data_IF_218199257465
#
_entry.id   IF_218199257465
#
_cell.length_a   1.000
_cell.length_b   1.000
_cell.length_c   1.000
_cell.angle_alpha   90.00
_cell.angle_beta   90.00
_cell.angle_gamma   90.00
#
_symmetry.space_group_name_H-M   'P 1'
#
loop_
_entity.id
_entity.type
_entity.pdbx_description
1 polymer ?
#
# COMPACT_ATOMS: atom_id res chain seq x y z
N UNK A 1 -3.72 -4.27 11.79
CA UNK A 1 -4.59 -3.69 12.25
C UNK A 1 -5.94 -3.61 11.11
N UNK A 2 -6.93 -3.74 11.28
CA UNK A 2 -8.31 -4.08 9.89
C UNK A 2 -8.64 -2.50 9.89
N UNK A 3 -8.04 -1.52 8.37
CA UNK A 3 -8.79 -0.29 8.39
C UNK A 3 -9.83 -0.76 7.56
N UNK A 4 -10.89 -0.71 7.96
CA UNK A 4 -12.41 -0.46 7.45
C UNK A 4 -12.93 0.92 7.46
N UNK A 5 -12.71 1.57 5.84
CA UNK A 5 -12.99 2.59 5.59
C UNK A 5 -14.62 2.61 4.81
N UNK A 6 -15.91 3.16 5.24
CA UNK A 6 -16.66 2.96 4.80
C UNK A 6 -16.96 2.91 2.95
N UNK A 7 -17.53 2.12 2.38
CA UNK A 7 -17.43 2.18 1.01
C UNK A 7 -17.93 3.63 0.48
N UNK A 8 -17.41 3.97 -0.81
CA UNK A 8 -17.30 4.93 -1.73
C UNK A 8 -17.98 4.77 -3.17
N UNK A 9 -18.97 5.52 -3.29
CA UNK A 9 -19.49 5.22 -4.89
C UNK A 9 -19.23 6.45 -5.49
N UNK A 10 -19.20 6.27 -6.64
CA UNK A 10 -18.28 7.43 -7.17
C UNK A 10 -19.21 7.02 -9.12
N UNK A 11 -19.69 8.26 -9.19
CA UNK A 11 -20.30 8.39 -10.68
C UNK A 11 -19.12 8.56 -11.80
N UNK A 12 -18.94 8.06 -12.85
CA UNK A 12 -18.15 8.74 -14.18
C UNK A 12 -19.04 8.75 -15.21
N UNK A 13 -19.22 10.31 -15.59
CA UNK A 13 -20.11 10.29 -16.78
C UNK A 13 -19.94 10.25 -17.91
N UNK A 14 -19.15 9.90 -18.33
CA UNK A 14 -18.57 9.54 -19.53
C UNK A 14 -17.20 8.71 -19.79
N UNK A 15 -16.48 8.53 -21.18
CA UNK A 15 -15.37 7.84 -21.01
C UNK A 15 -14.06 8.82 -20.86
N UNK A 16 -12.85 8.20 -20.39
CA UNK A 16 -12.24 9.02 -19.82
C UNK A 16 -11.29 8.46 -19.12
N UNK A 17 -10.18 8.88 -18.55
CA UNK A 17 -9.32 8.56 -17.57
C UNK A 17 -9.13 9.27 -16.18
N UNK A 18 -10.19 8.45 -15.30
CA UNK A 18 -10.07 9.13 -13.69
C UNK A 18 -9.29 8.52 -13.00
N UNK A 19 -8.60 9.27 -12.40
CA UNK A 19 -7.46 9.59 -11.27
C UNK A 19 -8.08 9.61 -9.96
N UNK A 20 -7.97 9.11 -8.75
CA UNK A 20 -8.18 9.71 -7.48
C UNK A 20 -6.37 9.59 -6.97
N UNK A 21 -6.28 10.84 -6.87
CA UNK A 21 -4.65 11.49 -6.62
C UNK A 21 -4.24 10.98 -5.09
N UNK A 22 -5.23 10.85 -3.62
CA UNK A 22 -5.05 10.24 -2.50
C UNK A 22 -4.47 8.55 -2.25
N UNK A 23 -5.29 7.91 -3.37
CA UNK A 23 -4.79 6.58 -3.57
C UNK A 23 -4.36 6.31 -4.71
N UNK A 24 -4.20 6.85 -6.10
CA UNK A 24 -3.50 6.74 -6.94
C UNK A 24 -4.05 5.44 -7.81
N UNK A 25 -5.07 5.26 -7.18
CA UNK A 25 -6.54 4.15 -7.71
C UNK A 25 -7.25 4.83 -9.31
N UNK A 26 -6.84 4.12 -10.39
CA UNK A 26 -7.41 4.61 -11.55
C UNK A 26 -8.14 3.80 -12.50
N UNK A 27 -8.52 4.73 -13.38
CA UNK A 27 -9.87 3.61 -14.12
C UNK A 27 -9.76 4.38 -15.66
N UNK A 28 -9.60 3.34 -16.78
CA UNK A 28 -9.81 4.19 -18.35
C UNK A 28 -11.56 3.23 -18.18
N UNK A 29 -11.95 4.39 -18.66
CA UNK A 29 -13.77 4.09 -18.76
C UNK A 29 -14.37 4.36 -20.18
N UNK A 30 -15.06 3.26 -20.49
CA UNK A 30 -15.12 3.86 -22.07
C UNK A 30 -16.65 4.30 -22.17
N UNK A 31 -17.47 4.45 -21.26
CA UNK A 31 -19.24 4.96 -21.05
C UNK A 31 -19.17 5.10 -19.81
N UNK A 32 -20.40 5.58 -19.18
CA UNK A 32 -20.94 6.17 -18.39
C UNK A 32 -20.96 5.21 -17.06
N UNK A 33 -20.30 5.40 -15.69
CA UNK A 33 -20.87 4.10 -15.37
C UNK A 33 -20.50 4.53 -13.72
N UNK A 34 -20.86 4.04 -13.14
CA UNK A 34 -20.80 3.48 -10.95
C UNK A 34 -19.97 2.98 -10.56
N UNK A 35 -19.39 3.38 -9.92
CA UNK A 35 -17.95 2.45 -9.36
C UNK A 35 -18.22 2.42 -8.12
N UNK A 36 -18.17 1.41 -7.02
CA UNK A 36 -18.13 1.28 -6.02
C UNK A 36 -16.86 0.76 -5.73
N UNK A 37 -16.25 1.22 -3.93
CA UNK A 37 -14.83 0.97 -3.93
C UNK A 37 -15.31 0.49 -2.63
N UNK A 38 -14.39 -0.44 -1.68
CA UNK A 38 -13.76 -0.54 -0.06
C UNK A 38 -12.54 -0.79 -0.35
N UNK A 39 -12.35 -0.88 0.97
CA UNK A 39 -11.14 -1.18 1.29
C UNK A 39 -10.92 -2.21 2.28
N UNK A 40 -10.30 -3.10 1.98
CA UNK A 40 -10.08 -4.65 2.46
C UNK A 40 -8.52 -4.42 3.58
N UNK A 41 -8.33 -5.63 4.33
CA UNK A 41 -7.07 -6.03 4.90
C UNK A 41 -6.56 -7.19 4.57
N UNK A 42 -4.92 -7.19 4.00
CA UNK A 42 -4.57 -8.45 3.52
C UNK A 42 -4.72 -9.74 4.64
N UNK A 43 -4.51 -9.60 6.08
CA UNK A 43 -4.09 -10.61 6.93
C UNK A 43 -5.57 -11.00 7.21
N UNK A 44 -6.64 -10.65 6.62
CA UNK A 44 -8.20 -11.35 6.67
C UNK A 44 -8.43 -12.69 5.73
N UNK A 45 -7.09 -12.43 5.03
CA UNK A 45 -7.02 -13.39 4.05
C UNK A 45 -6.36 -14.58 4.02
N UNK A 46 -6.36 -15.81 4.50
CA UNK A 46 -5.39 -16.52 4.99
C UNK A 46 -4.09 -17.72 3.66
N UNK A 47 -5.14 -17.18 2.33
CA UNK A 47 -4.55 -17.54 1.18
C UNK A 47 -3.10 -17.42 0.63
N UNK A 48 -2.86 -16.08 1.21
CA UNK A 48 -1.71 -15.98 1.11
C UNK A 48 -0.04 -16.62 2.01
N UNK A 49 -0.78 -17.40 2.61
CA UNK A 49 -0.31 -17.99 3.86
C UNK A 49 -0.06 -19.64 3.44
N UNK A 50 -0.91 -19.77 1.85
CA UNK A 50 -1.10 -20.92 1.66
C UNK A 50 0.47 -21.72 0.43
N UNK A 51 1.05 -20.68 0.43
CA UNK A 51 2.40 -20.67 -0.73
C UNK A 51 3.26 -20.39 -0.34
N UNK A 52 4.21 -21.66 0.94
CA UNK A 52 5.34 -20.61 1.82
C UNK A 52 6.27 -21.43 0.93
N UNK A 53 6.80 -21.84 -0.64
CA UNK A 53 7.75 -21.62 -1.07
C UNK A 53 8.04 -20.63 -2.31
N UNK A 54 7.12 -19.80 -2.09
CA UNK A 54 7.03 -18.14 -2.80
C UNK A 54 6.88 -17.36 -1.56
N UNK A 55 7.79 -16.27 -1.68
CA UNK A 55 7.65 -15.15 -0.85
C UNK A 55 6.90 -14.13 -1.38
N UNK A 56 5.95 -14.35 -0.98
CA UNK A 56 4.88 -13.19 -1.24
C UNK A 56 4.68 -12.17 -0.86
N UNK A 57 5.45 -10.45 -0.87
CA UNK A 57 4.78 -9.67 -0.73
C UNK A 57 3.93 -8.70 -0.71
N UNK A 58 3.27 -8.43 0.41
CA UNK A 58 2.15 -6.70 -0.22
C UNK A 58 3.00 -5.84 -0.78
N UNK A 59 2.26 -5.50 -1.64
CA UNK A 59 3.14 -4.35 -2.52
C UNK A 59 1.83 -3.65 -3.02
N UNK A 60 0.48 -3.00 -2.75
CA UNK A 60 -0.18 -2.12 -2.33
C UNK A 60 -1.32 -2.20 -1.55
N UNK A 61 -2.38 -1.55 -1.57
CA UNK A 61 -4.03 -1.45 -0.66
C UNK A 61 -4.59 -2.74 -1.48
N UNK A 62 -5.75 -3.30 -0.83
CA UNK A 62 -6.74 -4.17 -1.36
C UNK A 62 -7.93 -3.66 -1.41
N UNK A 63 -8.52 -3.45 -2.34
CA UNK A 63 -9.62 -2.86 -3.14
C UNK A 63 -10.84 -3.87 -3.04
N UNK A 64 -12.05 -3.77 -2.30
CA UNK A 64 -13.28 -4.25 -3.17
C UNK A 64 -14.11 -3.36 -4.08
N UNK A 65 -13.82 -3.81 -5.09
CA UNK A 65 -14.83 -3.12 -6.24
C UNK A 65 -15.66 -3.94 -6.91
N UNK A 66 -16.82 -3.03 -7.24
CA UNK A 66 -18.09 -3.26 -7.83
C UNK A 66 -17.91 -2.01 -8.69
N UNK A 67 -18.67 -2.87 -9.75
CA UNK A 67 -18.90 -1.86 -11.28
C UNK A 67 -20.06 -1.69 -11.82
N UNK A 68 -21.20 -1.00 -12.34
CA UNK A 68 -22.62 -0.90 -12.86
C UNK A 68 -22.31 0.19 -13.77
N UNK A 69 -22.77 -0.16 -15.08
CA UNK A 69 -22.94 -1.26 -15.62
C UNK A 69 -21.29 -2.27 -15.85
N UNK A 70 -21.48 -3.54 -15.77
CA UNK A 70 -20.74 -3.92 -16.18
C UNK A 70 -19.10 -3.60 -17.57
N UNK A 71 -18.41 -4.53 -17.90
CA UNK A 71 -17.77 -4.59 -19.10
C UNK A 71 -17.71 -2.73 -19.92
N UNK A 72 -17.73 -1.70 -18.62
CA UNK A 72 -17.33 -0.51 -19.51
C UNK A 72 -15.95 0.38 -18.80
N UNK A 73 -15.18 -0.65 -17.72
CA UNK A 73 -14.02 -0.10 -17.57
C UNK A 73 -13.06 -0.89 -18.42
N UNK A 74 -12.19 -0.23 -19.49
CA UNK A 74 -11.32 -1.06 -20.44
C UNK A 74 -9.67 -1.26 -19.26
N UNK A 75 -10.06 -0.42 -18.28
CA UNK A 75 -8.24 -0.77 -17.71
C UNK A 75 -8.36 -0.05 -16.05
N UNK A 76 -8.28 -0.98 -15.16
CA UNK A 76 -7.53 -0.45 -13.65
C UNK A 76 -6.22 -0.51 -13.65
N UNK A 77 -5.94 0.93 -12.47
CA UNK A 77 -4.89 1.40 -12.45
C UNK A 77 -4.42 1.02 -10.88
N UNK A 78 -4.13 0.10 -10.50
CA UNK A 78 -3.65 -0.87 -9.13
C UNK A 78 -2.55 0.03 -8.58
N UNK A 79 -2.68 0.87 -7.72
CA UNK A 79 -1.53 1.26 -6.60
C UNK A 79 -0.70 0.08 -6.71
N UNK A 80 0.89 0.29 -6.39
CA UNK A 80 2.00 -0.32 -5.51
C UNK A 80 2.66 0.28 -4.90
N UNK A 81 3.27 0.28 -4.03
CA UNK A 81 4.45 0.67 -2.95
C UNK A 81 5.96 0.62 -3.18
N UNK A 82 5.92 -0.47 -4.56
CA UNK A 82 7.63 -0.46 -4.81
C UNK A 82 8.07 0.14 -5.61
N UNK A 83 9.10 1.18 -5.47
CA UNK A 83 9.85 1.47 -6.23
C UNK A 83 10.16 0.93 -7.05
N UNK A 84 10.38 1.79 -8.30
CA UNK A 84 11.16 1.28 -9.77
C UNK A 84 12.17 1.76 -10.03
N UNK A 85 13.57 2.05 -9.37
CA UNK A 85 15.26 2.43 -9.70
C UNK A 85 14.95 1.76 -11.06
N UNK A 86 15.45 2.16 -12.27
CA UNK A 86 15.81 1.45 -13.26
C UNK A 86 16.79 0.45 -13.44
N UNK A 87 16.46 -1.09 -13.19
CA UNK A 87 17.03 -2.40 -13.47
C UNK A 87 17.26 -2.99 -12.00
N UNK A 88 16.37 -3.12 -11.12
CA UNK A 88 16.47 -3.58 -9.94
C UNK A 88 14.88 -4.38 -9.47
N UNK A 89 13.90 -3.86 -10.27
CA UNK A 89 12.74 -4.97 -9.92
C UNK A 89 12.44 -5.15 -11.35
N UNK A 90 12.39 -6.60 -11.25
CA UNK A 90 11.40 -7.33 -12.84
C UNK A 90 10.14 -7.11 -12.87
N UNK A 91 9.29 -6.86 -14.25
CA UNK A 91 7.74 -6.70 -14.01
C UNK A 91 7.14 -8.11 -14.06
N UNK A 92 8.02 -9.22 -14.37
CA UNK A 92 7.89 -10.70 -13.77
C UNK A 92 6.91 -11.03 -12.47
N UNK A 93 7.89 -9.94 -11.66
CA UNK A 93 7.17 -10.19 -10.01
C UNK A 93 6.20 -9.17 -10.04
N UNK A 94 5.46 -8.84 -10.56
CA UNK A 94 4.31 -8.22 -9.82
C UNK A 94 3.22 -8.87 -10.36
N UNK A 95 2.20 -9.48 -9.82
CA UNK A 95 1.22 -10.17 -10.10
C UNK A 95 -0.10 -9.37 -9.13
N UNK A 96 -1.42 -9.32 -10.17
CA UNK A 96 -2.70 -8.63 -9.51
C UNK A 96 -3.47 -10.38 -8.85
N UNK A 97 -3.11 -9.92 -6.93
CA UNK A 97 -4.02 -10.98 -6.95
C UNK A 97 -5.61 -10.67 -6.57
N UNK A 98 -6.57 -11.46 -7.41
CA UNK A 98 -7.92 -11.15 -7.59
C UNK A 98 -8.76 -12.23 -7.03
N UNK A 99 -9.36 -12.33 -6.33
CA UNK A 99 -10.24 -13.06 -5.49
C UNK A 99 -11.53 -13.28 -5.70
N UNK A 100 -11.93 -14.37 -6.81
CA UNK A 100 -12.93 -15.12 -7.18
C UNK A 100 -13.10 -16.19 -6.45
N UNK A 101 -15.07 -16.21 -6.66
CA UNK A 101 -15.72 -17.58 -6.59
C UNK A 101 -15.37 -18.85 -6.01
N UNK A 102 -14.12 -19.16 -7.01
CA UNK A 102 -13.16 -20.11 -6.78
C UNK A 102 -11.72 -20.29 -5.94
N UNK A 103 -11.58 -19.16 -5.37
CA UNK A 103 -10.91 -18.38 -4.99
C UNK A 103 -9.47 -17.30 -5.32
N UNK A 104 -8.32 -17.25 -4.82
CA UNK A 104 -7.24 -16.35 -5.27
C UNK A 104 -6.51 -16.37 -6.22
N UNK A 105 -6.89 -15.76 -8.17
CA UNK A 105 -5.91 -15.76 -8.68
C UNK A 105 -5.28 -14.98 -9.19
N UNK A 106 -4.23 -15.07 -9.32
CA UNK A 106 -3.02 -14.39 -9.74
C UNK A 106 -3.21 -14.23 -11.31
N UNK A 107 -3.29 -12.76 -11.34
CA UNK A 107 -3.48 -12.15 -12.88
C UNK A 107 -2.01 -11.85 -13.17
N UNK A 108 -1.38 -11.70 -14.17
CA UNK A 108 -0.08 -10.71 -15.07
C UNK A 108 -0.99 -9.47 -14.95
N UNK A 109 0.01 -8.45 -14.48
CA UNK A 109 -0.64 -6.74 -15.04
C UNK A 109 -0.37 -6.87 -16.31
N UNK A 110 -0.81 -5.87 -17.33
CA UNK A 110 -0.60 -5.67 -18.50
C UNK A 110 0.95 -4.75 -19.14
N UNK A 111 0.99 -3.61 -17.97
CA UNK A 111 2.29 -2.71 -17.37
C UNK A 111 2.29 -2.31 -15.95
N UNK A 112 3.42 -2.74 -15.89
CA UNK A 112 3.95 -2.00 -14.77
C UNK A 112 4.35 -0.26 -14.73
N UNK A 113 4.09 0.65 -14.16
CA UNK A 113 4.62 2.32 -13.99
C UNK A 113 5.13 2.35 -12.90
N UNK A 114 5.49 3.17 -12.41
CA UNK A 114 6.36 3.59 -11.31
C UNK A 114 5.46 3.64 -9.90
N UNK A 115 4.40 3.64 -10.56
CA UNK A 115 3.39 3.40 -8.94
C UNK A 115 1.92 2.82 -9.01
N UNK A 116 2.14 2.26 -9.88
CA UNK A 116 0.40 1.16 -10.38
C UNK A 116 0.80 0.45 -11.61
N UNK A 117 0.61 -0.89 -10.80
CA UNK A 117 0.40 -1.51 -12.22
C UNK A 117 -1.23 -1.90 -12.36
N UNK A 118 -1.03 -2.25 -14.13
CA UNK A 118 -2.50 -2.10 -14.98
C UNK A 118 -3.14 -3.43 -15.42
N UNK A 119 -4.28 -3.97 -15.39
CA UNK A 119 -4.88 -4.59 -15.46
C UNK A 119 -5.69 -4.25 -16.55
N UNK A 120 -5.96 -4.92 -17.67
CA UNK A 120 -6.61 -4.90 -19.04
C UNK A 120 -7.87 -5.54 -18.88
N UNK A 121 -9.18 -5.02 -19.23
CA UNK A 121 -10.65 -5.76 -19.91
C UNK A 121 -10.94 -6.34 -18.01
N UNK A 122 -10.42 -5.75 -16.87
CA UNK A 122 -10.99 -6.39 -15.33
C UNK A 122 -12.14 -7.01 -15.51
N UNK A 123 -12.44 -8.02 -14.69
CA UNK A 123 -13.64 -8.49 -13.70
C UNK A 123 -13.27 -7.84 -12.71
N UNK A 124 -14.43 -7.35 -11.58
CA UNK A 124 -14.41 -6.74 -10.41
C UNK A 124 -14.85 -7.54 -9.72
N UNK A 125 -13.98 -7.24 -8.47
CA UNK A 125 -14.24 -8.06 -7.09
C UNK A 125 -13.18 -7.36 -5.90
N UNK A 126 -12.44 -8.16 -5.20
CA UNK A 126 -11.25 -7.71 -4.36
C UNK A 126 -9.95 -7.95 -5.00
N UNK A 127 -9.08 -6.72 -5.17
CA UNK A 127 -7.65 -7.21 -5.85
C UNK A 127 -6.87 -6.73 -5.33
N UNK A 128 -5.79 -6.70 -5.48
CA UNK A 128 -4.58 -6.21 -4.85
C UNK A 128 -3.29 -6.72 -5.22
N UNK A 129 -2.18 -5.83 -5.32
CA UNK A 129 -0.72 -5.92 -6.39
C UNK A 129 0.19 -6.82 -4.92
N UNK A 130 0.47 -8.06 -5.22
CA UNK A 130 1.46 -8.83 -4.59
C UNK A 130 2.78 -8.80 -5.88
N UNK A 131 4.02 -9.10 -4.70
CA UNK A 131 5.58 -9.45 -5.30
C UNK A 131 6.00 -10.08 -5.08
N UNK A 132 5.92 -11.25 -6.16
CA UNK A 132 6.97 -12.73 -6.20
C UNK A 132 8.72 -11.69 -5.72
N UNK A 133 8.86 -12.75 -4.53
CA UNK A 133 10.18 -12.23 -4.07
C UNK A 133 10.61 -14.06 -4.34
N UNK A 134 11.75 -14.00 -5.16
CA UNK A 134 12.36 -14.88 -5.00
C UNK A 134 12.81 -15.40 -4.20
N UNK A 135 12.71 -16.65 -3.72
CA UNK A 135 13.00 -17.33 -2.44
C UNK A 135 15.13 -17.49 -2.80
N UNK A 136 16.10 -16.92 -1.47
CA UNK A 136 17.21 -17.60 -1.87
C UNK A 136 17.73 -15.89 -2.29
N UNK A 137 17.50 -14.77 -2.75
CA UNK A 137 18.43 -14.02 -3.73
C UNK A 137 18.98 -13.44 -3.36
N UNK A 138 18.58 -12.37 -1.78
CA UNK A 138 18.68 -11.46 -1.32
C UNK A 138 18.26 -10.36 -1.54
N UNK A 139 17.65 -9.95 -2.75
CA UNK A 139 16.97 -9.33 -3.34
C UNK A 139 16.87 -8.11 -2.14
N UNK A 140 17.19 -6.88 -2.69
CA UNK A 140 16.37 -5.53 -1.50
C UNK A 140 15.06 -5.32 -2.86
N UNK A 141 14.28 -4.88 -1.68
CA UNK A 141 13.32 -4.25 -3.02
C UNK A 141 12.78 -2.77 -2.70
N UNK A 142 13.24 -1.95 -3.18
CA UNK A 142 12.92 -0.57 -2.42
C UNK A 142 11.36 -0.43 -2.95
N UNK A 143 11.13 0.58 -1.92
CA UNK A 143 9.50 0.94 -2.00
C UNK A 143 9.43 2.00 -1.29
N UNK A 144 8.71 3.04 -1.71
CA UNK A 144 8.04 4.53 -1.43
C UNK A 144 7.96 4.32 0.05
N UNK A 145 8.52 5.09 0.72
CA UNK A 145 8.38 4.83 2.30
C UNK A 145 7.87 6.47 2.66
N UNK A 146 7.17 6.56 3.84
CA UNK A 146 7.03 7.45 4.68
C UNK A 146 7.68 7.51 6.13
N UNK A 147 8.25 9.06 6.36
CA UNK A 147 8.52 8.78 8.03
C UNK A 147 7.72 9.53 8.78
N UNK A 148 7.11 9.12 9.35
CA UNK A 148 6.00 9.86 10.99
C UNK A 148 6.73 9.95 11.87
N UNK A 149 6.83 10.93 12.41
CA UNK A 149 7.52 11.33 14.13
C UNK A 149 6.31 11.56 14.69
N UNK A 150 6.29 11.35 16.07
CA UNK A 150 5.25 11.74 16.94
C UNK A 150 5.83 12.12 18.15
N UNK A 151 5.77 13.56 18.91
CA UNK A 151 6.24 13.46 20.12
C UNK A 151 5.00 13.75 21.20
N UNK A 152 5.22 12.93 22.31
CA UNK A 152 4.43 12.47 23.65
C UNK A 152 4.86 13.47 24.80
N UNK A 153 4.14 14.57 25.03
CA UNK A 153 4.65 15.15 26.41
C UNK A 153 4.55 14.75 27.40
N UNK A 154 5.93 14.58 28.11
CA UNK A 154 5.43 14.16 29.67
C UNK A 154 6.26 14.44 30.71
N UNK A 155 6.08 14.66 31.82
CA UNK A 155 6.54 16.13 33.08
C UNK A 155 8.12 15.53 33.10
N UNK A 156 8.67 13.62 33.04
CA UNK A 156 9.63 13.44 33.40
C UNK A 156 10.91 13.32 32.28
N UNK A 157 10.12 13.28 31.15
CA UNK A 157 10.74 12.49 30.06
C UNK A 157 10.32 12.78 29.24
N UNK A 158 10.93 13.05 27.45
CA UNK A 158 9.82 13.28 26.24
C UNK A 158 10.08 11.86 25.37
N UNK A 159 9.07 11.59 25.25
CA UNK A 159 9.03 10.37 24.11
C UNK A 159 8.69 10.46 23.18
N UNK A 160 9.09 10.68 21.87
CA UNK A 160 9.14 10.20 20.43
C UNK A 160 8.32 8.82 19.75
N UNK A 161 7.62 8.40 19.10
CA UNK A 161 7.48 7.18 18.38
C UNK A 161 7.54 8.12 16.89
N UNK A 162 8.59 6.85 16.12
CA UNK A 162 9.25 7.35 14.76
C UNK A 162 8.71 5.88 13.88
N UNK A 163 7.66 6.65 13.35
CA UNK A 163 7.32 4.97 12.02
C UNK A 163 7.98 5.35 10.89
N UNK A 164 8.75 4.14 10.77
CA UNK A 164 9.25 3.71 9.20
C UNK A 164 8.14 3.24 7.91
N UNK A 165 7.21 3.48 7.64
CA UNK A 165 6.23 2.67 6.68
C UNK A 165 6.54 3.07 5.22
N UNK A 166 6.01 1.81 4.40
CA UNK A 166 5.59 2.77 3.16
C UNK A 166 4.72 3.51 2.93
N UNK A 167 4.63 4.56 1.76
CA UNK A 167 3.54 5.28 1.74
C UNK A 167 2.47 5.35 0.74
N UNK A 168 1.50 4.70 1.99
CA UNK A 168 0.05 4.64 1.66
C UNK A 168 -0.78 5.66 2.93
N UNK A 169 -1.77 6.01 2.07
CA UNK A 169 -2.45 7.20 2.83
C UNK A 169 -3.66 5.98 3.57
N UNK A 170 -4.02 5.10 3.91
CA UNK A 170 -4.54 4.38 4.82
C UNK A 170 -3.55 4.13 5.94
N UNK A 171 -2.45 3.44 5.88
CA UNK A 171 -1.90 3.55 6.91
C UNK A 171 -1.12 4.48 7.43
N UNK A 172 -1.32 5.54 6.90
CA UNK A 172 -0.57 6.60 7.62
C UNK A 172 -1.92 7.04 7.96
N UNK A 173 -2.68 7.23 7.90
CA UNK A 173 -3.65 7.71 8.72
C UNK A 173 -4.43 6.95 9.78
N UNK A 174 -4.45 5.87 9.58
CA UNK A 174 -4.58 4.30 11.35
C UNK A 174 -3.63 4.67 12.02
N UNK A 175 -2.42 5.38 12.16
CA UNK A 175 -1.23 5.84 12.73
C UNK A 175 -1.96 7.40 13.53
N UNK A 176 -1.98 8.27 12.42
CA UNK A 176 -2.49 9.44 12.85
C UNK A 176 -3.82 9.37 14.17
N UNK A 177 -5.11 8.34 13.70
CA UNK A 177 -5.87 8.23 14.70
C UNK A 177 -5.22 7.45 16.15
N UNK A 178 -4.45 6.43 15.87
CA UNK A 178 -3.86 5.66 16.77
C UNK A 178 -3.41 6.70 17.73
N UNK A 179 -2.22 7.45 17.39
CA UNK A 179 -1.43 8.65 18.07
C UNK A 179 -2.25 9.79 18.66
N UNK A 180 -3.31 9.79 17.76
CA UNK A 180 -3.90 10.84 18.83
C UNK A 180 -5.02 10.77 19.96
N UNK A 181 -5.69 9.48 20.01
CA UNK A 181 -6.12 8.53 21.11
C UNK A 181 -4.98 9.13 22.57
N UNK A 182 -3.18 8.85 22.15
CA UNK A 182 -2.72 9.27 23.14
C UNK A 182 -2.38 10.19 23.55
N UNK A 183 -3.12 11.57 22.33
CA UNK A 183 -2.48 13.40 22.69
C UNK A 183 -0.67 12.99 21.96
N UNK A 184 -0.43 12.18 20.66
CA UNK A 184 0.32 12.51 20.25
C UNK A 184 0.66 13.68 19.59
N UNK A 185 1.51 14.33 19.04
CA UNK A 185 1.47 15.40 18.31
C UNK A 185 2.39 15.16 17.25
N UNK A 186 1.93 15.27 15.97
CA UNK A 186 2.79 14.96 14.70
C UNK A 186 3.97 16.36 14.47
N UNK A 187 5.05 16.27 14.61
CA UNK A 187 6.09 16.67 13.72
C UNK A 187 6.36 16.92 12.48
N UNK A 188 6.27 18.01 11.51
CA UNK A 188 6.34 17.97 10.27
C UNK A 188 7.87 17.57 10.18
N UNK A 189 7.61 16.32 9.65
CA UNK A 189 8.57 15.49 8.43
C UNK A 189 8.89 15.36 7.10
N UNK A 190 10.06 15.38 6.80
CA UNK A 190 10.54 15.26 4.99
C UNK A 190 9.79 13.86 4.93
N UNK A 191 9.52 13.40 3.98
CA UNK A 191 9.45 12.10 3.29
C UNK A 191 10.55 11.80 2.93
N UNK A 192 11.28 10.37 3.19
CA UNK A 192 13.05 10.30 2.85
C UNK A 192 13.63 10.65 1.09
N UNK A 193 14.61 11.15 1.15
CA UNK A 193 14.38 11.97 0.09
C UNK A 193 14.96 10.33 -1.25
N UNK A 194 15.41 8.89 -0.48
CA UNK A 194 15.17 8.10 -1.85
C UNK A 194 14.25 6.98 -0.95
N UNK A 195 14.44 6.13 -1.63
CA UNK A 195 13.43 4.70 -1.49
C UNK A 195 14.20 4.00 -0.46
N UNK A 196 13.55 3.29 0.83
CA UNK A 196 13.90 2.80 1.60
C UNK A 196 13.65 0.89 1.24
N UNK A 197 14.39 0.22 1.41
CA UNK A 197 14.12 -1.06 1.26
C UNK A 197 13.60 -2.13 1.97
N UNK A 198 12.66 -2.84 1.54
CA UNK A 198 11.64 -4.15 2.62
C UNK A 198 12.59 -4.65 3.18
N UNK A 199 11.58 -4.94 4.44
CA UNK A 199 12.75 -5.79 5.24
C UNK A 199 14.38 -5.70 5.75
N UNK A 200 14.53 -4.28 5.60
CA UNK A 200 15.91 -3.89 5.94
C UNK A 200 15.83 -3.14 7.30
N UNK A 201 17.18 -3.27 8.00
CA UNK A 201 17.32 -2.36 9.18
C UNK A 201 17.74 -1.17 8.59
N UNK A 202 17.22 -0.17 9.50
CA UNK A 202 17.69 0.90 9.56
C UNK A 202 18.13 1.84 10.92
N UNK A 203 18.69 2.06 11.02
CA UNK A 203 19.88 3.17 12.09
C UNK A 203 18.94 4.68 12.13
N UNK A 204 18.72 4.90 13.37
CA UNK A 204 18.24 6.20 13.57
C UNK A 204 18.69 7.09 14.66
N UNK A 205 19.71 8.23 14.28
CA UNK A 205 20.69 8.78 15.03
C UNK A 205 19.97 10.36 15.11
N UNK A 206 20.27 10.64 16.68
CA UNK A 206 20.11 12.42 17.04
C UNK A 206 21.54 13.33 16.55
N UNK A 207 21.56 14.71 16.48
CA UNK A 207 22.36 15.37 16.98
C UNK A 207 23.19 15.37 17.96
N UNK A 208 24.22 15.86 18.21
CA UNK A 208 25.11 15.48 19.48
C UNK A 208 24.60 15.96 21.00
N UNK A 209 23.44 16.28 21.10
CA UNK A 209 22.77 16.81 22.15
C UNK A 209 21.79 15.94 22.72
N UNK A 210 20.94 15.09 21.65
CA UNK A 210 20.27 13.94 22.47
C UNK A 210 20.71 12.49 22.18
N UNK A 211 20.35 11.78 23.27
CA UNK A 211 19.98 10.95 23.94
C UNK A 211 19.14 10.25 23.28
N UNK A 212 18.88 9.20 22.62
CA UNK A 212 18.06 8.69 22.07
C UNK A 212 18.18 6.89 22.77
N UNK A 213 17.17 6.67 22.79
CA UNK A 213 16.96 5.32 23.96
C UNK A 213 16.23 4.94 22.77
N UNK A 214 16.51 3.88 21.78
CA UNK A 214 15.43 3.36 20.95
C UNK A 214 14.94 2.06 21.91
N UNK A 215 13.07 2.44 22.10
CA UNK A 215 12.61 1.09 22.52
C UNK A 215 12.32 0.33 20.78
N UNK A 216 12.38 -0.94 20.08
CA UNK A 216 11.46 -1.62 19.31
C UNK A 216 10.41 -2.41 20.02
N UNK A 217 8.90 -1.17 19.78
CA UNK A 217 7.91 -1.95 19.50
C UNK A 217 7.65 -2.80 18.30
N UNK A 218 7.55 -4.10 17.74
CA UNK A 218 6.94 -4.54 16.54
C UNK A 218 5.56 -4.15 16.46
N UNK A 219 5.33 -3.25 15.68
CA UNK A 219 3.47 -3.38 15.32
C UNK A 219 3.28 -4.56 13.92
N UNK A 220 2.53 -5.68 14.17
CA UNK A 220 1.95 -6.50 13.37
C UNK A 220 0.68 -5.50 12.85
N UNK A 221 0.93 -5.81 11.25
CA UNK A 221 -0.30 -5.14 10.69
C UNK A 221 -0.71 -6.60 9.96
#
# INVERSE_FOLDING_TARGET
>A
MAITLAPFSVHFPMAGFYLWPATRLGFLVTAAVTVRIAFDSWSQHPELKLQPEEQWMVAGPLFDISVEPEGVIAEIHLPHIISLPANEVDMSWFHVAHFKDEGMILEVPARVEPFYAVLENPSFSLMGILLRCASGTGVSVPITSTALLYYHFHPKDTKFHLYLIPSDALLTKAIDEEETKFHGVRLQTSPPVDPLNFASRYIVSGSAHLEIIPEVSRIQI
#
